data_IF_752343494578
#
_entry.id   IF_752343494578
#
_cell.length_a   1.000
_cell.length_b   1.000
_cell.length_c   1.000
_cell.angle_alpha   90.00
_cell.angle_beta   90.00
_cell.angle_gamma   90.00
#
_symmetry.space_group_name_H-M   'P 1'
#
loop_
_entity.id
_entity.type
_entity.pdbx_description
1 polymer ?
#
# COMPACT_ATOMS: atom_id res chain seq x y z
N UNK A 1 -36.35 -59.39 0.79
CA UNK A 1 -35.00 -58.84 0.22
C UNK A 1 -35.22 -57.54 -0.47
N UNK A 2 -34.94 -56.05 0.67
CA UNK A 2 -35.21 -54.79 -0.03
C UNK A 2 -34.37 -53.91 0.17
N UNK A 3 -33.62 -53.55 -1.06
CA UNK A 3 -32.30 -52.91 -1.15
C UNK A 3 -32.35 -51.19 -0.61
N UNK A 4 -32.28 -50.68 -0.06
CA UNK A 4 -31.77 -49.04 0.32
C UNK A 4 -31.84 -48.32 -0.70
N UNK A 5 -32.64 -46.82 -0.60
CA UNK A 5 -32.14 -46.06 -1.70
C UNK A 5 -31.21 -44.89 -1.16
N UNK A 6 -29.80 -44.91 -2.04
CA UNK A 6 -28.51 -44.44 -1.32
C UNK A 6 -28.86 -42.63 -1.63
N UNK A 7 -29.15 -42.08 -1.07
CA UNK A 7 -28.88 -39.97 -1.48
C UNK A 7 -27.43 -40.16 -1.97
N UNK A 8 -27.88 -39.60 -3.52
CA UNK A 8 -26.61 -38.89 -4.26
C UNK A 8 -26.65 -37.74 -3.68
N UNK A 9 -25.24 -37.44 -3.51
CA UNK A 9 -24.77 -35.93 -2.73
C UNK A 9 -24.44 -35.22 -4.12
N UNK A 10 -24.64 -34.25 -4.15
CA UNK A 10 -24.13 -33.45 -5.05
C UNK A 10 -22.90 -32.27 -4.46
N UNK A 11 -21.73 -33.10 -5.46
CA UNK A 11 -21.27 -31.82 -5.22
C UNK A 11 -20.44 -30.15 -5.35
N UNK A 12 -21.35 -29.88 -4.35
CA UNK A 12 -20.94 -28.62 -3.92
C UNK A 12 -20.32 -27.45 -5.11
N UNK A 13 -20.72 -26.90 -6.03
CA UNK A 13 -20.01 -26.13 -6.74
C UNK A 13 -18.95 -24.62 -5.80
N UNK A 14 -17.74 -25.16 -5.67
CA UNK A 14 -17.16 -23.87 -4.65
C UNK A 14 -16.53 -22.89 -5.35
N UNK A 15 -17.68 -22.30 -5.51
CA UNK A 15 -17.47 -20.56 -6.50
C UNK A 15 -16.25 -19.99 -5.65
N UNK A 16 -15.03 -20.47 -6.33
CA UNK A 16 -13.75 -19.80 -5.68
C UNK A 16 -14.07 -18.46 -6.18
N UNK A 17 -14.06 -17.50 -5.63
CA UNK A 17 -14.07 -16.33 -5.57
C UNK A 17 -13.19 -15.79 -6.67
N UNK A 18 -13.07 -15.03 -7.54
CA UNK A 18 -11.89 -14.75 -8.59
C UNK A 18 -10.96 -13.74 -8.11
N UNK A 19 -10.12 -14.64 -7.81
CA UNK A 19 -8.51 -14.56 -7.46
C UNK A 19 -7.84 -13.52 -8.10
N UNK A 20 -7.84 -12.62 -8.20
CA UNK A 20 -7.68 -11.49 -9.09
C UNK A 20 -6.05 -11.75 -9.37
N UNK A 21 -5.66 -12.52 -10.55
CA UNK A 21 -4.35 -13.02 -10.81
C UNK A 21 -3.45 -12.51 -10.73
N UNK A 22 -2.49 -13.26 -11.01
CA UNK A 22 -0.51 -12.48 -10.45
C UNK A 22 -0.67 -11.96 -11.76
N UNK A 23 -0.46 -10.61 -12.52
CA UNK A 23 -0.21 -9.90 -13.80
C UNK A 23 1.18 -11.10 -14.37
N UNK A 24 1.07 -10.98 -15.80
CA UNK A 24 2.54 -11.62 -16.29
C UNK A 24 3.51 -10.41 -16.23
N UNK A 25 4.42 -10.97 -16.25
CA UNK A 25 5.71 -9.90 -16.52
C UNK A 25 5.60 -8.97 -17.75
N UNK A 26 4.71 -9.54 -19.11
CA UNK A 26 4.42 -8.84 -19.79
C UNK A 26 3.81 -7.43 -19.43
N UNK A 27 2.67 -7.95 -18.77
CA UNK A 27 1.65 -6.72 -17.83
C UNK A 27 2.73 -6.24 -17.30
N UNK A 28 2.62 -6.42 -16.42
CA UNK A 28 4.10 -5.80 -15.33
C UNK A 28 4.74 -4.65 -16.24
N UNK A 29 5.68 -5.05 -17.46
CA UNK A 29 6.59 -4.52 -18.56
C UNK A 29 5.24 -2.90 -19.05
N UNK A 30 4.25 -3.11 -19.27
CA UNK A 30 3.23 -2.30 -19.86
C UNK A 30 2.84 -1.53 -18.89
N UNK A 31 2.70 -2.47 -17.26
CA UNK A 31 2.40 -1.25 -16.10
C UNK A 31 2.98 -0.31 -15.94
N UNK A 32 4.06 -0.52 -15.96
CA UNK A 32 5.62 0.26 -15.47
C UNK A 32 6.25 1.44 -16.46
N UNK A 33 6.26 0.60 -18.03
CA UNK A 33 6.56 1.65 -18.82
C UNK A 33 6.45 3.01 -18.70
N UNK A 34 5.26 3.61 -18.39
CA UNK A 34 5.10 5.17 -17.94
C UNK A 34 5.99 6.02 -16.98
N UNK A 35 6.88 5.17 -16.11
CA UNK A 35 7.66 5.71 -15.12
C UNK A 35 9.39 4.82 -15.22
N UNK A 36 9.29 3.75 -16.01
CA UNK A 36 10.33 2.57 -15.68
C UNK A 36 11.68 3.85 -15.92
N UNK A 37 11.82 4.95 -17.07
CA UNK A 37 12.94 5.80 -17.38
C UNK A 37 13.00 6.99 -16.54
N UNK A 38 12.43 6.58 -15.26
CA UNK A 38 12.81 8.18 -14.27
C UNK A 38 13.26 7.31 -13.17
N UNK A 39 14.24 8.82 -13.18
CA UNK A 39 15.51 9.02 -11.51
C UNK A 39 14.80 7.31 -10.69
N UNK A 40 15.31 6.82 -10.12
CA UNK A 40 15.30 5.55 -9.41
C UNK A 40 14.29 6.11 -7.56
N UNK A 41 14.78 7.40 -7.21
CA UNK A 41 14.37 8.42 -5.92
C UNK A 41 13.19 8.34 -6.50
N UNK A 42 12.55 9.14 -7.78
CA UNK A 42 11.29 9.41 -8.16
C UNK A 42 10.32 8.27 -7.98
N UNK A 43 10.81 6.84 -9.04
CA UNK A 43 10.30 5.76 -8.45
C UNK A 43 9.60 5.28 -7.28
N UNK A 44 10.89 5.42 -6.70
CA UNK A 44 11.28 5.10 -5.17
C UNK A 44 9.72 6.19 -4.11
N UNK A 45 9.14 6.79 -4.72
CA UNK A 45 8.18 7.96 -4.35
C UNK A 45 6.56 7.17 -5.05
N UNK A 46 6.72 7.02 -6.70
CA UNK A 46 5.53 7.06 -6.88
C UNK A 46 4.75 5.45 -6.60
N UNK A 47 6.28 4.58 -6.19
CA UNK A 47 5.08 3.16 -6.20
C UNK A 47 5.00 3.11 -4.69
N UNK A 48 5.38 3.76 -3.72
CA UNK A 48 4.56 3.81 -2.67
C UNK A 48 2.86 4.84 -2.47
N UNK A 49 3.19 6.22 -3.34
CA UNK A 49 1.91 6.91 -3.55
C UNK A 49 1.04 6.28 -4.25
N UNK A 50 1.18 5.13 -5.08
CA UNK A 50 0.57 4.32 -5.83
C UNK A 50 -0.70 3.76 -4.49
N UNK A 51 -0.32 3.14 -3.89
CA UNK A 51 -0.86 2.82 -2.51
C UNK A 51 -1.84 3.28 -2.36
N UNK A 52 -2.12 4.99 -1.78
CA UNK A 52 -2.54 5.96 -1.62
C UNK A 52 -3.73 6.66 -3.03
N UNK A 53 -4.52 6.12 -3.34
CA UNK A 53 -5.02 6.88 -4.66
C UNK A 53 -5.58 8.27 -4.15
N UNK A 54 -6.23 7.74 -2.88
CA UNK A 54 -7.46 8.92 -2.14
C UNK A 54 -6.48 9.94 -2.10
N UNK A 55 -5.31 9.82 -1.47
CA UNK A 55 -4.59 11.32 -1.16
C UNK A 55 -3.89 11.54 -2.59
N UNK A 56 -3.67 11.31 -3.40
CA UNK A 56 -3.40 11.43 -5.14
C UNK A 56 -4.42 12.49 -5.27
N UNK A 57 -5.53 12.32 -5.04
CA UNK A 57 -6.49 13.04 -5.60
C UNK A 57 -6.42 14.35 -4.83
N UNK A 58 -6.62 14.01 -2.91
CA UNK A 58 -6.68 15.33 -2.58
C UNK A 58 -5.29 16.13 -2.37
N UNK A 59 -4.27 15.55 -2.70
CA UNK A 59 -2.85 16.34 -2.98
C UNK A 59 -2.93 17.22 -4.14
N UNK A 60 -3.45 16.29 -5.51
CA UNK A 60 -3.65 17.00 -6.69
C UNK A 60 -4.20 18.37 -6.41
N UNK A 61 -5.55 18.64 -5.92
CA UNK A 61 -6.42 19.26 -6.31
C UNK A 61 -6.05 20.18 -4.97
N UNK A 62 -5.32 19.76 -3.74
CA UNK A 62 -4.57 21.11 -3.16
C UNK A 62 -3.42 21.70 -3.71
N UNK A 63 -2.88 21.32 -4.45
CA UNK A 63 -1.73 21.93 -5.35
C UNK A 63 -2.18 22.81 -6.39
N UNK A 64 -3.28 22.21 -7.09
CA UNK A 64 -4.13 22.96 -8.09
C UNK A 64 -4.93 24.33 -6.85
N UNK A 65 -5.07 23.88 -6.03
CA UNK A 65 -5.72 25.49 -5.03
C UNK A 65 -4.59 26.40 -4.46
N UNK A 66 -2.82 25.77 -4.95
CA UNK A 66 -1.97 26.55 -3.97
C UNK A 66 -0.98 26.80 -5.01
N UNK A 67 -1.16 27.01 -6.00
CA UNK A 67 -0.25 27.27 -7.45
C UNK A 67 0.73 28.40 -7.07
N UNK A 68 0.49 29.29 -6.11
CA UNK A 68 1.22 30.43 -5.72
C UNK A 68 2.72 30.18 -5.02
N UNK A 69 2.27 28.91 -4.17
CA UNK A 69 3.14 28.22 -3.29
C UNK A 69 4.08 27.46 -4.18
N UNK A 70 5.54 27.94 -3.59
CA UNK A 70 6.59 27.28 -4.43
C UNK A 70 7.98 27.16 -3.39
N UNK A 71 8.80 26.28 -3.60
CA UNK A 71 10.17 26.02 -2.83
C UNK A 71 9.80 25.88 -1.16
N UNK A 72 10.28 26.74 -0.26
CA UNK A 72 10.46 26.34 1.41
C UNK A 72 8.84 26.69 1.45
N UNK A 73 7.98 27.67 0.72
CA UNK A 73 6.77 27.79 0.89
C UNK A 73 5.81 26.24 1.15
N UNK A 74 5.65 26.18 0.21
CA UNK A 74 4.84 25.04 -0.42
C UNK A 74 5.29 23.91 0.42
N UNK A 75 7.08 23.61 0.66
CA UNK A 75 7.00 22.53 1.74
C UNK A 75 6.75 22.70 3.23
N UNK A 76 6.70 23.86 3.26
CA UNK A 76 5.73 24.18 4.90
C UNK A 76 4.56 23.83 5.09
N UNK A 77 3.96 24.15 4.12
CA UNK A 77 2.63 23.68 4.10
C UNK A 77 2.10 22.47 3.57
N UNK A 78 2.93 21.99 3.01
CA UNK A 78 2.43 20.15 2.82
C UNK A 78 3.36 19.91 3.54
N UNK A 79 3.99 19.80 4.38
CA UNK A 79 4.52 19.07 5.68
C UNK A 79 3.42 19.36 7.03
N UNK A 80 1.96 20.07 6.95
CA UNK A 80 1.06 20.29 7.59
C UNK A 80 0.21 19.13 7.35
N UNK A 81 0.27 18.31 6.26
CA UNK A 81 -0.93 17.56 5.53
C UNK A 81 -0.57 16.19 6.40
N UNK A 82 -1.45 15.72 6.70
CA UNK A 82 -1.83 14.26 7.16
C UNK A 82 -1.38 12.87 6.44
N UNK A 83 -1.08 13.35 4.76
CA UNK A 83 -0.53 12.45 3.87
C UNK A 83 0.99 11.41 4.45
N UNK A 84 0.73 10.30 3.15
CA UNK A 84 2.01 9.40 3.20
C UNK A 84 3.16 10.24 3.09
N UNK A 85 4.11 9.92 3.39
CA UNK A 85 5.88 10.64 3.22
C UNK A 85 5.37 10.87 1.47
N UNK A 86 5.47 9.65 0.73
CA UNK A 86 5.05 9.47 -0.67
C UNK A 86 4.65 10.38 -1.64
N UNK A 87 3.43 10.73 -1.23
CA UNK A 87 2.28 11.96 -1.30
C UNK A 87 2.74 13.33 -1.17
N UNK A 88 3.17 13.13 -0.04
CA UNK A 88 4.38 14.89 0.44
C UNK A 88 5.41 14.90 -0.77
N UNK A 89 6.07 14.00 -0.90
CA UNK A 89 6.86 14.14 -1.52
C UNK A 89 7.11 13.94 -3.08
N UNK A 90 5.50 13.57 -3.85
CA UNK A 90 5.36 13.83 -4.78
C UNK A 90 5.26 15.54 -5.42
N UNK A 91 4.19 16.36 -4.50
CA UNK A 91 4.16 17.32 -4.35
C UNK A 91 5.04 18.10 -5.01
N UNK A 92 6.69 17.43 -4.55
CA UNK A 92 7.68 18.51 -5.54
C UNK A 92 7.79 18.14 -6.96
N UNK A 93 6.76 17.17 -7.45
CA UNK A 93 6.57 17.36 -9.09
C UNK A 93 5.25 16.75 -9.36
N UNK A 94 4.74 18.01 -9.69
CA UNK A 94 3.29 18.44 -9.79
C UNK A 94 2.59 17.64 -11.17
N UNK A 95 3.85 17.66 -12.35
CA UNK A 95 2.87 17.25 -13.19
C UNK A 95 2.90 15.48 -12.86
N UNK A 96 3.42 14.60 -12.32
CA UNK A 96 3.98 13.14 -11.70
C UNK A 96 2.77 13.09 -11.00
N UNK A 97 2.27 13.95 -9.94
CA UNK A 97 1.20 13.77 -9.22
C UNK A 97 0.13 14.13 -9.70
N UNK A 98 -0.35 14.61 -10.85
CA UNK A 98 -1.60 15.16 -11.85
C UNK A 98 -1.22 13.79 -12.82
N UNK A 99 -0.30 13.24 -13.23
CA UNK A 99 -0.71 12.26 -14.36
C UNK A 99 -0.82 11.24 -13.42
N UNK A 100 -0.71 10.63 -12.01
CA UNK A 100 -1.10 9.90 -11.30
C UNK A 100 -3.17 10.00 -10.97
N UNK A 101 -3.11 11.36 -10.76
CA UNK A 101 -4.41 11.30 -10.45
C UNK A 101 -5.20 11.30 -11.61
N UNK A 102 -5.11 12.24 -13.41
CA UNK A 102 -5.28 11.65 -14.48
C UNK A 102 -5.95 10.05 -14.56
N UNK A 103 -4.70 9.32 -14.40
CA UNK A 103 -4.81 8.01 -14.79
C UNK A 103 -5.14 6.83 -13.60
N UNK A 104 -5.83 7.46 -12.36
CA UNK A 104 -6.26 6.75 -11.17
C UNK A 104 -6.15 5.08 -11.14
N UNK A 105 -7.04 4.31 -12.30
CA UNK A 105 -6.94 2.98 -12.80
C UNK A 105 -5.76 2.46 -12.64
N UNK A 106 -5.25 3.05 -13.74
CA UNK A 106 -3.27 3.21 -13.81
C UNK A 106 -2.60 3.01 -12.25
N UNK A 107 -2.95 4.30 -11.77
CA UNK A 107 -2.26 4.70 -10.38
C UNK A 107 -2.40 3.20 -9.18
N UNK A 108 -3.76 2.79 -9.54
CA UNK A 108 -4.39 1.78 -8.49
C UNK A 108 -3.76 0.77 -8.80
N UNK A 109 -3.91 0.20 -10.20
CA UNK A 109 -2.99 -1.09 -10.40
C UNK A 109 -1.61 -1.08 -10.24
N UNK A 110 -0.44 0.26 -10.53
CA UNK A 110 0.91 0.02 -10.16
C UNK A 110 0.77 -0.27 -8.42
N UNK A 111 0.07 0.62 -7.78
CA UNK A 111 -0.14 -0.13 -6.44
C UNK A 111 -0.49 -0.82 -5.79
N UNK A 112 -1.42 -1.84 -6.21
CA UNK A 112 -1.25 -3.59 -6.19
C UNK A 112 -1.00 -4.25 -6.72
N UNK A 113 0.51 -4.19 -7.64
CA UNK A 113 1.65 -4.58 -8.38
C UNK A 113 2.31 -4.69 -7.14
N UNK A 114 2.75 -3.21 -7.11
CA UNK A 114 4.09 -2.77 -6.03
C UNK A 114 3.82 -3.42 -4.42
N UNK A 115 2.31 -3.50 -3.97
CA UNK A 115 1.99 -4.31 -2.52
C UNK A 115 2.64 -5.87 -2.63
N UNK A 116 1.87 -6.37 -4.11
CA UNK A 116 1.66 -7.96 -4.21
C UNK A 116 2.63 -8.43 -4.68
N UNK A 117 3.30 -7.78 -5.85
CA UNK A 117 4.32 -8.72 -6.54
C UNK A 117 5.72 -8.03 -7.20
N UNK A 118 6.30 -6.92 -5.64
CA UNK A 118 7.05 -6.02 -5.73
C UNK A 118 8.58 -6.60 -6.35
N UNK A 119 8.48 -8.15 -6.60
CA UNK A 119 9.99 -8.70 -7.41
C UNK A 119 9.67 -8.55 -8.67
N UNK A 120 8.75 -8.75 -9.23
CA UNK A 120 8.37 -9.14 -10.72
C UNK A 120 7.93 -7.23 -11.45
N UNK A 121 7.97 -6.91 -10.49
CA UNK A 121 7.50 -5.35 -10.45
C UNK A 121 9.42 -4.77 -11.09
N UNK A 122 9.60 -5.04 -10.28
CA UNK A 122 11.25 -4.45 -10.43
C UNK A 122 12.16 -4.72 -11.30
N UNK A 123 11.72 -6.24 -11.53
CA UNK A 123 12.36 -7.14 -12.61
C UNK A 123 11.93 -6.53 -14.39
N UNK A 124 10.37 -6.27 -14.41
CA UNK A 124 9.64 -5.66 -15.22
C UNK A 124 10.66 -3.70 -15.62
N UNK A 125 10.94 -3.16 -14.29
CA UNK A 125 11.17 -1.72 -14.36
C UNK A 125 12.70 -2.29 -15.45
N UNK A 126 13.52 -3.22 -14.72
CA UNK A 126 14.86 -3.35 -15.39
C UNK A 126 14.98 -4.04 -16.71
N UNK A 127 13.69 -4.67 -17.24
CA UNK A 127 14.24 -4.89 -18.48
C UNK A 127 13.56 -3.69 -19.22
N UNK A 128 12.61 -3.13 -19.07
CA UNK A 128 12.30 -1.55 -19.36
C UNK A 128 13.52 -0.95 -19.88
N UNK A 129 13.96 -0.69 -18.89
CA UNK A 129 15.28 0.13 -18.64
C UNK A 129 16.46 -0.55 -20.07
N UNK A 130 16.73 -1.66 -19.84
CA UNK A 130 17.70 -2.37 -20.91
C UNK A 130 16.82 -2.52 -22.29
N UNK A 131 15.61 -2.82 -22.66
CA UNK A 131 15.09 -2.27 -24.20
C UNK A 131 15.35 -1.05 -24.76
N UNK A 132 15.32 0.03 -23.74
CA UNK A 132 15.32 1.77 -23.95
C UNK A 132 16.62 1.95 -24.16
N UNK A 133 17.87 1.36 -23.25
CA UNK A 133 19.09 1.08 -23.17
C UNK A 133 19.70 0.64 -24.81
N UNK A 134 18.86 -0.30 -25.42
CA UNK A 134 19.28 -1.17 -26.56
C UNK A 134 18.63 -0.16 -27.70
N UNK A 135 17.67 0.61 -27.73
CA UNK A 135 17.24 1.25 -28.76
C UNK A 135 17.49 2.29 -28.69
N UNK A 136 19.05 2.57 -27.56
CA UNK A 136 19.32 3.67 -27.88
C UNK A 136 18.91 5.30 -27.69
N UNK A 137 17.60 5.06 -26.18
CA UNK A 137 16.76 5.76 -25.93
C UNK A 137 17.20 6.10 -24.10
N UNK A 138 17.73 5.06 -23.42
CA UNK A 138 18.30 5.48 -22.11
C UNK A 138 20.00 6.07 -22.33
N UNK A 139 20.32 7.12 -21.90
CA UNK A 139 21.81 7.39 -22.19
C UNK A 139 21.80 8.54 -20.94
N UNK A 140 23.22 8.59 -20.71
CA UNK A 140 23.44 9.44 -19.44
C UNK A 140 23.55 11.19 -20.58
N UNK A 141 23.46 11.61 -19.93
CA UNK A 141 22.97 13.36 -20.49
C UNK A 141 23.46 13.85 -19.26
N UNK A 142 23.01 15.63 -19.82
CA UNK A 142 22.98 17.01 -18.81
C UNK A 142 21.96 16.68 -17.62
N UNK A 143 20.87 16.27 -17.60
CA UNK A 143 19.38 16.25 -16.65
C UNK A 143 19.79 14.76 -16.30
N UNK A 144 20.25 13.79 -16.30
CA UNK A 144 20.61 12.52 -15.71
C UNK A 144 21.80 11.79 -16.34
N UNK A 145 22.61 10.90 -14.93
CA UNK A 145 23.12 9.80 -15.03
C UNK A 145 22.94 8.45 -15.16
N UNK A 146 23.12 7.60 -16.25
CA UNK A 146 22.34 6.51 -16.79
C UNK A 146 24.18 5.43 -16.17
N UNK A 147 24.37 4.63 -15.07
CA UNK A 147 24.96 3.89 -15.15
C UNK A 147 24.58 1.85 -14.98
N UNK A 148 25.50 1.26 -15.48
CA UNK A 148 24.99 -0.02 -15.30
C UNK A 148 25.65 -0.98 -14.93
N UNK A 149 25.48 -1.65 -13.39
CA UNK A 149 26.25 -2.50 -12.69
C UNK A 149 25.69 -3.61 -12.38
N UNK A 150 26.32 -4.30 -13.25
CA UNK A 150 26.31 -6.16 -14.00
C UNK A 150 24.83 -5.88 -14.32
N UNK A 151 24.08 -6.42 -14.24
CA UNK A 151 22.29 -6.29 -15.10
C UNK A 151 21.46 -5.22 -14.73
N UNK A 152 21.69 -4.58 -13.22
CA UNK A 152 21.13 -2.91 -12.88
C UNK A 152 21.41 -2.20 -13.49
N UNK A 153 20.34 -1.14 -13.95
CA UNK A 153 20.40 0.03 -14.66
C UNK A 153 19.76 0.81 -13.39
N UNK A 154 20.79 1.80 -13.49
CA UNK A 154 20.41 2.69 -11.96
C UNK A 154 20.30 4.16 -13.02
N UNK A 155 19.21 4.96 -12.96
CA UNK A 155 19.24 6.22 -13.09
C UNK A 155 19.75 7.14 -12.00
N UNK A 156 19.76 8.20 -12.08
CA UNK A 156 20.69 9.64 -11.17
C UNK A 156 20.12 10.46 -11.43
N UNK A 157 19.33 11.65 -11.11
CA UNK A 157 19.81 12.93 -11.38
C UNK A 157 21.01 13.24 -11.44
N UNK A 158 21.56 13.92 -12.71
CA UNK A 158 22.64 14.71 -13.02
C UNK A 158 23.43 15.72 -12.16
N UNK A 159 23.00 16.24 -11.61
CA UNK A 159 22.38 17.16 -10.41
C UNK A 159 21.64 16.65 -9.30
N UNK A 160 22.42 17.28 -7.90
CA UNK A 160 21.80 17.01 -6.64
C UNK A 160 20.85 18.17 -6.23
N UNK A 161 20.51 19.51 -6.25
CA UNK A 161 19.72 20.47 -6.39
C UNK A 161 18.44 20.54 -7.67
N UNK A 162 18.57 19.49 -8.56
CA UNK A 162 17.45 19.34 -9.76
C UNK A 162 17.39 18.64 -10.42
N UNK A 163 15.85 18.22 -10.52
CA UNK A 163 15.33 16.67 -10.63
C UNK A 163 14.80 17.05 -12.16
N UNK A 164 15.37 15.96 -13.19
CA UNK A 164 14.36 16.33 -14.60
C UNK A 164 13.70 15.04 -14.72
N UNK A 165 12.46 15.29 -14.83
CA UNK A 165 11.16 14.19 -15.43
C UNK A 165 11.47 13.69 -17.08
N UNK A 166 11.58 12.68 -17.25
CA UNK A 166 11.57 12.21 -18.26
C UNK A 166 10.39 12.51 -19.12
N UNK A 167 10.52 12.81 -20.39
CA UNK A 167 8.87 13.19 -21.38
C UNK A 167 9.40 12.44 -22.29
N UNK A 168 8.17 11.25 -22.75
CA UNK A 168 8.57 10.54 -23.62
C UNK A 168 7.25 9.39 -23.84
N UNK A 169 7.25 8.97 -25.18
CA UNK A 169 6.04 7.87 -25.28
C UNK A 169 6.35 6.35 -24.70
N UNK A 170 5.51 6.17 -23.68
CA UNK A 170 5.93 4.77 -22.92
C UNK A 170 5.61 4.02 -23.77
N UNK A 171 4.76 3.79 -24.73
CA UNK A 171 4.49 2.53 -25.32
C UNK A 171 5.29 2.86 -26.63
N UNK A 172 6.50 3.70 -27.11
CA UNK A 172 7.32 3.67 -28.17
C UNK A 172 8.74 3.80 -27.74
N UNK A 173 9.25 4.44 -26.30
CA UNK A 173 10.44 4.31 -25.88
C UNK A 173 11.29 3.40 -25.92
N UNK A 174 10.63 2.11 -25.92
CA UNK A 174 11.25 1.26 -25.49
C UNK A 174 11.80 -0.30 -26.91
N UNK A 175 11.70 0.58 -27.96
CA UNK A 175 11.77 -0.28 -28.89
C UNK A 175 10.50 -0.77 -29.85
N UNK A 176 10.44 -2.28 -29.67
CA UNK A 176 9.28 -2.77 -30.22
C UNK A 176 8.08 -2.05 -29.09
N UNK A 177 6.79 -1.60 -29.80
CA UNK A 177 5.86 -1.09 -29.60
C UNK A 177 5.61 -1.85 -28.15
N UNK A 178 5.06 -1.24 -27.30
CA UNK A 178 4.03 -1.91 -26.41
C UNK A 178 2.59 -1.83 -26.72
N UNK A 179 1.74 -2.90 -26.28
CA UNK A 179 0.48 -2.80 -25.82
C UNK A 179 0.20 -1.36 -24.80
N UNK A 180 -0.66 -0.19 -25.29
CA UNK A 180 -0.97 0.64 -24.53
C UNK A 180 -2.07 0.76 -23.42
N UNK A 181 -1.87 0.77 -21.85
CA UNK A 181 -2.81 0.70 -21.04
C UNK A 181 -3.81 0.74 -21.04
N UNK A 182 -4.90 -0.48 -21.16
CA UNK A 182 -6.02 0.21 -21.31
C UNK A 182 -6.87 1.94 -20.16
N UNK A 183 -7.20 2.61 -21.24
CA UNK A 183 -7.86 3.79 -20.44
C UNK A 183 -6.95 4.69 -20.10
N UNK A 184 -5.41 4.33 -20.32
CA UNK A 184 -4.42 5.17 -20.25
C UNK A 184 -4.38 6.61 -20.93
N UNK A 185 -4.43 8.01 -20.39
CA UNK A 185 -4.50 8.65 -20.93
C UNK A 185 -3.12 9.94 -21.02
N UNK A 186 -2.40 10.65 -22.14
CA UNK A 186 -1.12 11.21 -22.17
C UNK A 186 -1.54 12.40 -21.15
N UNK A 187 0.10 12.71 -20.52
CA UNK A 187 -0.36 13.77 -19.59
C UNK A 187 0.42 15.21 -20.15
N UNK A 188 0.53 16.54 -20.59
CA UNK A 188 1.03 17.34 -21.14
C UNK A 188 2.43 17.67 -20.28
N UNK A 189 3.65 17.62 -20.57
CA UNK A 189 4.43 17.76 -20.22
C UNK A 189 5.41 16.54 -19.75
N UNK A 190 4.79 15.82 -19.75
CA UNK A 190 5.39 13.73 -19.77
C UNK A 190 5.32 12.88 -20.63
N UNK A 191 4.20 13.45 -21.34
CA UNK A 191 4.23 12.55 -22.54
C UNK A 191 4.48 13.48 -23.77
N UNK A 192 5.38 12.85 -24.43
CA UNK A 192 6.03 13.18 -26.20
C UNK A 192 5.56 12.44 -27.37
N UNK A 193 4.92 12.42 -28.41
CA UNK A 193 4.53 11.73 -29.35
C UNK A 193 5.55 10.83 -29.84
N UNK A 194 6.60 10.67 -29.86
CA UNK A 194 8.02 10.36 -30.20
C UNK A 194 8.67 8.97 -29.78
N UNK A 195 9.39 8.17 -30.49
CA UNK A 195 9.80 7.23 -29.73
C UNK A 195 10.78 8.10 -29.43
N UNK A 196 11.66 8.80 -28.75
CA UNK A 196 13.04 9.46 -28.11
C UNK A 196 12.12 10.07 -26.58
N UNK A 197 13.47 10.15 -26.06
CA UNK A 197 13.15 10.83 -24.53
C UNK A 197 14.07 12.13 -24.71
N UNK A 198 12.94 13.07 -23.65
CA UNK A 198 13.41 14.45 -23.96
C UNK A 198 13.33 14.89 -22.32
N UNK A 199 13.70 16.18 -22.11
CA UNK A 199 13.75 16.82 -20.69
C UNK A 199 13.37 18.46 -21.17
N UNK A 200 12.20 18.35 -20.20
CA UNK A 200 11.61 19.88 -19.73
C UNK A 200 12.78 20.77 -18.92
N UNK A 201 11.86 21.10 -18.07
CA UNK A 201 12.03 21.91 -17.04
C UNK A 201 11.99 21.36 -15.88
N UNK A 202 13.77 21.22 -15.07
CA UNK A 202 13.83 20.50 -13.93
C UNK A 202 13.45 21.20 -12.73
N UNK A 203 12.70 20.33 -12.02
CA UNK A 203 12.19 20.36 -10.30
C UNK A 203 13.04 20.86 -9.31
N UNK A 204 13.33 21.86 -9.09
CA UNK A 204 14.48 22.22 -7.77
C UNK A 204 13.32 21.40 -6.27
N UNK A 205 14.54 20.31 -6.14
CA UNK A 205 14.39 19.99 -4.91
C UNK A 205 14.59 20.22 -3.48
N UNK A 206 15.86 20.94 -3.50
CA UNK A 206 16.70 21.45 -2.71
C UNK A 206 15.28 21.93 -1.33
N UNK A 207 15.04 23.35 -1.48
CA UNK A 207 14.01 23.67 -0.77
C UNK A 207 13.26 22.78 0.30
N UNK A 208 13.33 21.04 -0.05
CA UNK A 208 12.80 19.72 0.27
C UNK A 208 13.56 19.26 1.33
N UNK A 209 14.97 19.49 1.30
CA UNK A 209 15.90 18.87 1.76
C UNK A 209 15.62 18.99 3.42
N UNK A 210 15.50 19.68 3.79
CA UNK A 210 15.21 19.93 5.49
C UNK A 210 14.25 19.38 5.96
N UNK A 211 12.73 18.53 4.75
CA UNK A 211 11.91 17.81 5.67
C UNK A 211 11.93 16.32 5.52
N UNK A 212 12.05 16.10 6.52
CA UNK A 212 11.78 13.90 6.58
C UNK A 212 11.47 13.30 5.14
N UNK A 213 10.40 13.71 4.90
CA UNK A 213 9.59 13.10 3.16
C UNK A 213 10.11 13.54 1.98
N UNK A 214 11.39 14.55 2.48
CA UNK A 214 11.79 15.49 0.94
C UNK A 214 12.70 14.19 0.16
N UNK A 215 13.14 14.53 -0.78
CA UNK A 215 13.86 14.20 -2.40
C UNK A 215 14.75 12.88 -1.22
N UNK A 216 16.02 13.15 -0.48
CA UNK A 216 16.84 12.81 -0.42
C UNK A 216 16.80 11.54 0.41
N UNK A 217 15.56 11.61 0.86
CA UNK A 217 15.18 10.24 1.93
C UNK A 217 14.43 9.02 1.16
N UNK A 218 14.32 9.45 0.00
CA UNK A 218 14.18 8.13 -0.73
C UNK A 218 15.38 7.77 -1.64
N UNK A 219 15.10 6.34 -2.21
CA UNK A 219 15.77 5.59 -2.87
C UNK A 219 15.33 4.13 -3.12
N UNK A 220 15.47 3.52 -4.52
CA UNK A 220 15.38 2.36 -4.80
C UNK A 220 16.44 1.43 -4.83
N UNK A 221 16.47 0.49 -3.91
CA UNK A 221 16.97 -0.51 -3.58
C UNK A 221 16.95 -1.65 -4.66
N UNK A 222 17.70 -1.90 -6.22
CA UNK A 222 17.62 -2.53 -6.82
C UNK A 222 17.72 -4.22 -6.21
N UNK A 223 18.64 -4.58 -4.85
CA UNK A 223 19.18 -5.68 -4.58
C UNK A 223 17.84 -6.44 -3.92
N UNK A 224 18.39 -8.01 -3.83
CA UNK A 224 17.34 -9.20 -3.63
C UNK A 224 15.72 -8.76 -3.69
N UNK A 225 15.44 -8.58 -4.99
CA UNK A 225 14.16 -8.15 -5.50
C UNK A 225 13.30 -6.96 -5.72
N UNK A 226 13.88 -5.95 -5.43
CA UNK A 226 13.82 -4.29 -5.53
C UNK A 226 13.17 -4.24 -4.34
N UNK A 227 13.34 -2.97 -2.95
CA UNK A 227 12.63 -2.31 -2.75
C UNK A 227 12.53 -0.86 -2.38
N UNK A 228 11.72 -0.20 -2.04
CA UNK A 228 11.48 1.30 -1.60
C UNK A 228 12.31 1.65 -0.32
N UNK A 229 13.17 2.21 -0.34
CA UNK A 229 14.20 2.71 1.02
C UNK A 229 13.88 4.28 1.25
N UNK A 230 13.12 4.85 2.44
CA UNK A 230 12.97 5.45 2.67
C UNK A 230 13.24 5.97 4.48
N UNK A 231 14.41 7.66 4.66
CA UNK A 231 14.90 7.30 6.02
C UNK A 231 15.56 6.23 6.26
N UNK A 232 16.72 5.50 5.01
CA UNK A 232 17.63 4.60 5.86
C UNK A 232 17.03 3.17 5.96
N UNK A 233 15.54 2.97 5.62
CA UNK A 233 14.55 2.00 6.23
C UNK A 233 13.77 1.26 5.19
N UNK A 234 13.64 0.20 4.54
CA UNK A 234 12.47 -0.52 3.93
C UNK A 234 11.24 0.37 4.44
N UNK A 235 10.60 0.82 2.92
CA UNK A 235 9.19 1.45 3.35
C UNK A 235 8.42 -0.02 3.18
N UNK A 236 7.50 0.33 4.33
CA UNK A 236 6.16 -0.48 4.14
C UNK A 236 4.95 -0.03 3.63
N UNK A 237 4.33 -0.42 3.06
CA UNK A 237 3.15 0.45 2.93
C UNK A 237 2.09 0.26 4.13
N UNK A 238 1.34 1.18 4.48
CA UNK A 238 0.01 1.01 5.64
C UNK A 238 -1.19 0.84 4.76
N UNK A 239 -1.63 1.50 3.33
CA UNK A 239 -2.48 1.35 2.92
C UNK A 239 -3.51 0.79 3.60
N UNK A 240 -4.44 0.71 4.21
CA UNK A 240 -5.81 0.19 4.18
C UNK A 240 -6.62 -0.05 2.58
N UNK A 241 -6.53 0.52 1.80
CA UNK A 241 -7.20 0.56 0.22
C UNK A 241 -6.40 -0.39 -0.50
N UNK A 242 -5.18 -0.73 -0.82
CA UNK A 242 -4.57 -1.59 -1.08
C UNK A 242 -4.48 -2.78 -0.26
N UNK A 243 -4.60 -4.40 -0.61
CA UNK A 243 -4.96 -5.13 0.36
C UNK A 243 -3.61 -6.01 0.15
N UNK A 244 -2.36 -6.22 0.81
CA UNK A 244 -1.53 -7.17 1.07
C UNK A 244 -1.91 -8.37 0.98
N UNK A 245 -1.89 -8.99 -0.04
CA UNK A 245 -2.15 -10.81 -0.12
C UNK A 245 -1.41 -11.97 0.23
N UNK A 246 -0.11 -11.46 0.42
CA UNK A 246 1.15 -12.05 1.39
C UNK A 246 0.57 -12.12 2.89
N UNK A 247 0.11 -11.36 3.11
CA UNK A 247 -0.92 -11.71 4.73
C UNK A 247 -1.41 -12.01 5.02
N UNK A 248 -2.04 -12.61 3.52
CA UNK A 248 -3.20 -14.22 4.01
C UNK A 248 -2.63 -15.16 4.10
N UNK A 249 -1.10 -15.36 2.80
CA UNK A 249 -0.57 -16.35 3.19
C UNK A 249 -0.06 -17.07 4.44
N UNK A 250 0.78 -16.16 5.25
CA UNK A 250 1.00 -16.28 6.41
C UNK A 250 0.53 -16.49 7.01
N UNK A 251 -0.78 -16.36 7.74
CA UNK A 251 -1.82 -17.29 8.52
C UNK A 251 -2.35 -18.16 8.52
N UNK A 252 -2.18 -19.10 7.23
CA UNK A 252 -2.65 -20.55 6.95
C UNK A 252 -1.50 -21.28 7.15
N UNK A 253 -0.24 -21.24 7.42
CA UNK A 253 0.82 -21.87 8.03
C UNK A 253 0.74 -21.84 9.36
N UNK A 254 0.22 -21.86 10.09
CA UNK A 254 0.41 -21.82 11.68
C UNK A 254 -0.88 -23.08 12.62
N UNK A 255 -1.60 -23.34 11.64
CA UNK A 255 -2.33 -24.25 11.55
C UNK A 255 -1.91 -26.04 11.63
N UNK A 256 -0.69 -26.15 11.85
CA UNK A 256 -0.04 -27.58 11.56
C UNK A 256 0.79 -28.25 13.08
N UNK A 257 0.14 -28.92 13.82
CA UNK A 257 1.12 -29.95 14.50
C UNK A 257 1.48 -29.42 16.42
N UNK A 258 -0.01 -29.63 16.76
CA UNK A 258 -0.16 -29.59 18.34
C UNK A 258 -0.84 -30.63 18.80
N UNK A 259 -0.20 -32.08 18.24
CA UNK A 259 -0.13 -33.79 18.76
C UNK A 259 0.80 -34.04 19.57
N UNK A 260 0.36 -34.59 20.76
CA UNK A 260 0.89 -35.06 21.84
C UNK A 260 1.99 -34.57 22.76
N UNK A 261 2.12 -34.70 24.29
CA UNK A 261 2.43 -35.34 25.34
C UNK A 261 1.14 -35.40 26.20
N UNK A 262 1.33 -36.70 26.12
CA UNK A 262 -0.13 -37.47 27.42
C UNK A 262 0.81 -37.86 28.76
N UNK A 263 -0.21 -37.35 30.11
CA UNK A 263 -0.35 -37.54 31.09
C UNK A 263 -1.83 -38.90 31.27
N UNK A 264 -1.94 -40.06 31.18
CA UNK A 264 -3.00 -40.54 31.63
C UNK A 264 -2.86 -40.80 33.21
N UNK A 265 -4.68 -40.90 33.83
CA UNK A 265 -4.62 -42.25 34.90
C UNK A 265 -6.08 -41.45 34.84
N UNK A 266 -6.42 -42.98 34.65
CA UNK A 266 -8.73 -42.82 35.79
C UNK A 266 -9.13 -42.46 36.40
N UNK A 267 -10.60 -42.56 36.67
CA UNK A 267 -11.47 -43.73 37.17
C UNK A 267 -12.55 -42.87 37.19
N UNK A 268 -13.73 -43.35 36.84
CA UNK A 268 -14.85 -43.78 37.42
C UNK A 268 -16.34 -42.98 37.44
N UNK A 269 -17.32 -43.52 36.62
CA UNK A 269 -18.92 -43.41 36.68
C UNK A 269 -19.60 -42.62 37.51
N UNK A 270 -20.81 -42.47 37.56
CA UNK A 270 -21.95 -43.06 36.86
C UNK A 270 -23.04 -41.69 36.86
N UNK A 271 -24.29 -41.96 36.08
CA UNK A 271 -24.87 -41.46 35.54
C UNK A 271 -26.74 -41.56 37.03
N UNK A 272 -27.16 -40.39 37.78
CA UNK A 272 -27.79 -40.30 38.20
C UNK A 272 -29.08 -39.20 37.76
N UNK A 273 -30.11 -39.80 37.39
CA UNK A 273 -31.77 -38.56 37.30
C UNK A 273 -32.77 -39.40 38.27
N UNK A 274 -34.05 -39.27 38.56
CA UNK A 274 -34.74 -38.08 38.34
C UNK A 274 -34.77 -37.11 39.76
N UNK A 275 -36.01 -36.25 40.13
CA UNK A 275 -37.09 -36.14 39.90
C UNK A 275 -38.17 -34.92 39.75
N UNK A 276 -38.84 -34.79 38.99
CA UNK A 276 -40.23 -33.77 38.49
C UNK A 276 -40.86 -33.59 39.76
N UNK A 277 -42.33 -32.78 40.49
CA UNK A 277 -42.76 -32.17 39.73
C UNK A 277 -43.56 -30.68 39.74
N UNK A 278 -43.78 -30.22 38.83
CA UNK A 278 -45.18 -29.52 38.58
C UNK A 278 -45.63 -28.14 37.44
N UNK A 279 -46.99 -28.86 36.57
CA UNK A 279 -47.32 -27.54 35.74
C UNK A 279 -49.10 -27.29 36.52
N UNK A 280 -49.52 -26.37 36.21
CA UNK A 280 -50.30 -25.97 35.40
C UNK A 280 -50.21 -24.57 34.93
N UNK A 281 -50.30 -24.62 33.56
CA UNK A 281 -51.45 -23.69 32.73
C UNK A 281 -51.81 -22.07 32.57
N UNK A 282 -51.09 -21.95 31.06
CA UNK A 282 -51.84 -20.46 30.75
C UNK A 282 -51.20 -20.12 29.01
N UNK A 283 -52.00 -20.12 28.47
CA UNK A 283 -52.18 -19.64 27.04
C UNK A 283 -51.46 -18.25 26.66
N UNK A 284 -51.11 -17.97 25.87
CA UNK A 284 -51.52 -17.11 24.42
C UNK A 284 -50.27 -16.61 23.46
N UNK A 285 -50.39 -16.37 22.49
CA UNK A 285 -49.88 -16.26 21.41
C UNK A 285 -49.60 -14.51 20.62
N UNK A 286 -49.03 -14.39 20.13
CA UNK A 286 -48.57 -13.30 19.14
C UNK A 286 -47.27 -12.32 19.29
N UNK A 287 -46.41 -12.43 18.46
CA UNK A 287 -46.62 -11.43 17.17
C UNK A 287 -45.64 -10.25 17.64
N UNK A 288 -44.40 -9.90 16.55
CA UNK A 288 -44.06 -8.52 15.93
C UNK A 288 -44.01 -7.69 16.98
N UNK A 289 -42.77 -6.98 16.35
CA UNK A 289 -42.55 -5.77 17.15
C UNK A 289 -41.51 -5.29 18.66
N UNK A 290 -40.72 -5.05 18.24
CA UNK A 290 -39.88 -3.25 17.56
C UNK A 290 -39.22 -2.77 18.24
N UNK A 291 -37.62 -2.09 17.46
CA UNK A 291 -36.92 -1.30 18.07
C UNK A 291 -36.81 -0.86 19.24
N UNK A 292 -35.27 -0.76 19.49
CA UNK A 292 -34.83 0.87 19.81
C UNK A 292 -33.86 0.69 21.25
N UNK A 293 -32.85 1.00 20.99
CA UNK A 293 -31.76 1.92 21.30
C UNK A 293 -31.35 1.56 23.13
N UNK A 294 -30.17 2.07 23.55
CA UNK A 294 -29.62 2.54 24.79
C UNK A 294 -28.25 2.26 25.37
N UNK A 295 -27.33 2.44 24.96
CA UNK A 295 -26.02 2.48 26.13
C UNK A 295 -26.27 2.16 27.16
N UNK A 296 -25.81 1.56 28.33
CA UNK A 296 -24.95 1.24 29.61
C UNK A 296 -23.88 1.76 29.73
N UNK A 297 -23.19 2.72 30.97
CA UNK A 297 -22.67 3.17 31.15
C UNK A 297 -23.16 2.61 32.44
N UNK A 298 -21.52 1.49 33.22
CA UNK A 298 -22.08 1.26 34.81
C UNK A 298 -21.07 2.10 35.58
N UNK A 299 -21.33 3.22 36.26
CA UNK A 299 -20.67 3.28 37.67
C UNK A 299 -21.13 2.40 38.62
N UNK A 300 -20.19 1.75 39.82
CA UNK A 300 -20.20 0.88 40.74
C UNK A 300 -19.75 2.09 41.87
N UNK A 301 -20.77 2.41 42.89
CA UNK A 301 -21.01 2.17 44.09
C UNK A 301 -19.94 2.18 45.21
N UNK A 302 -19.61 3.29 45.98
CA UNK A 302 -19.15 3.60 47.57
C UNK A 302 -19.09 2.38 48.24
N UNK A 303 -17.98 2.73 49.18
CA UNK A 303 -18.41 2.51 50.74
C UNK A 303 -17.01 3.13 51.40
N UNK A 304 -17.53 4.47 51.95
CA UNK A 304 -16.63 4.75 53.36
C UNK A 304 -16.35 4.04 54.19
N UNK A 305 -15.25 4.35 55.19
CA UNK A 305 -15.02 3.91 56.46
C UNK A 305 -14.06 5.08 56.55
N UNK A 306 -14.42 5.86 57.49
CA UNK A 306 -13.71 6.79 58.38
C UNK A 306 -12.87 6.38 59.45
N UNK A 307 -11.37 6.67 59.67
CA UNK A 307 -10.47 6.55 61.21
C UNK A 307 -9.70 7.53 61.21
N UNK A 308 -9.67 8.00 62.14
CA UNK A 308 -8.91 9.19 62.80
C UNK A 308 -7.50 9.02 63.46
N UNK A 309 -6.28 9.66 63.35
CA UNK A 309 -5.30 9.23 64.10
C UNK A 309 -3.70 9.86 63.93
N UNK A 310 -3.21 10.86 64.59
CA UNK A 310 -2.22 11.29 65.11
C UNK A 310 -0.93 11.71 64.01
N UNK A 311 -1.18 13.24 64.65
CA UNK A 311 -0.21 14.19 64.09
C UNK A 311 1.36 14.51 65.42
N UNK A 312 2.37 13.93 64.83
CA UNK A 312 3.41 14.11 65.46
C UNK A 312 4.80 14.90 64.70
N UNK A 313 4.72 15.90 64.75
CA UNK A 313 5.86 16.69 65.69
C UNK A 313 7.42 16.39 64.67
N UNK A 314 8.66 17.58 64.16
CA UNK A 314 8.52 18.60 65.00
C UNK A 314 9.81 18.82 64.09
N UNK A 315 10.20 20.30 64.06
CA UNK A 315 11.53 20.79 63.99
C UNK A 315 12.20 21.08 62.48
N UNK A 316 12.02 22.39 61.97
CA UNK A 316 13.17 23.39 62.05
C UNK A 316 14.61 22.96 62.39
N UNK A 317 15.88 23.02 61.75
CA UNK A 317 16.14 23.96 61.14
C UNK A 317 17.18 24.36 60.47
#
# INVERSE_FOLDING_TARGET
MAQGFAYQTDPSLSQQLPQAAEQSLEQLQQLVAPIALYPDSLIAQILPAATYPHEVVEAEQWIEQHKDLTGDRLAQEVDKQAWDPSIKALTQFPAVLANMNQNLAWTSELGDAYVNQQQDLSTAVQVMRQRAQQAGNLKTTAEQTVTTQGQTIVIQPATTDVVYVPQYDPWLAYGAPLAVFPGWYPYPGLFLDTPGVFFGLGFAVRPFYGFGWGWRNWAFDWHRGGRVVFNHNTYISRSTTIVNRNNFRSNRFNFRGADSHGRGFAGHQTFHSPTTPHIPEGTHSGAFGGFGHGGFARGNSSRGQSSVGGFHGGGRR
#
